data_IF_227547622581
#
_entry.id   IF_227547622581
#
_cell.length_a   1.000
_cell.length_b   1.000
_cell.length_c   1.000
_cell.angle_alpha   90.00
_cell.angle_beta   90.00
_cell.angle_gamma   90.00
#
_symmetry.space_group_name_H-M   'P 1'
#
loop_
_entity.id
_entity.type
_entity.pdbx_description
1 polymer ?
#
# COMPACT_ATOMS: atom_id res chain seq x y z
N UNK A 1 46.75 23.84 -5.29
CA UNK A 1 46.80 22.51 -5.37
C UNK A 1 46.15 21.87 -3.78
N UNK A 2 44.96 21.69 -4.32
CA UNK A 2 44.40 20.84 -2.46
C UNK A 2 44.70 19.41 -2.70
N UNK A 3 45.22 18.58 -2.25
CA UNK A 3 45.57 17.09 -2.11
C UNK A 3 43.89 16.54 -1.69
N UNK A 4 43.38 15.81 -2.76
CA UNK A 4 42.01 15.62 -1.84
C UNK A 4 42.82 14.28 -0.81
N UNK A 5 41.80 14.21 0.27
CA UNK A 5 41.96 13.35 0.71
C UNK A 5 41.15 12.17 0.29
N UNK A 6 41.89 11.44 -0.23
CA UNK A 6 41.62 9.73 -0.60
C UNK A 6 41.24 9.05 0.86
N UNK A 7 39.83 9.33 0.99
CA UNK A 7 39.02 8.46 1.92
C UNK A 7 39.35 6.97 1.85
N UNK A 8 40.43 6.08 2.39
CA UNK A 8 40.52 4.62 2.23
C UNK A 8 39.67 4.13 2.91
N UNK A 9 39.01 3.62 2.82
CA UNK A 9 37.81 2.82 4.02
C UNK A 9 38.34 1.69 4.29
N UNK A 10 38.62 0.96 3.41
CA UNK A 10 39.47 -0.14 3.40
C UNK A 10 40.11 -0.63 3.62
N UNK A 11 41.38 0.23 3.97
CA UNK A 11 42.96 -0.12 4.31
C UNK A 11 43.11 -0.45 5.51
N UNK A 12 43.86 -1.32 6.15
CA UNK A 12 44.54 -1.49 7.79
C UNK A 12 45.01 -0.24 7.81
N UNK A 13 44.38 0.61 9.03
CA UNK A 13 45.71 1.82 9.24
C UNK A 13 47.09 0.73 10.21
N UNK A 14 48.09 1.87 9.83
CA UNK A 14 49.17 0.78 10.30
C UNK A 14 49.15 0.27 12.13
N UNK A 15 48.50 0.95 12.95
CA UNK A 15 47.90 0.96 14.49
C UNK A 15 46.86 0.01 14.59
N UNK A 16 46.77 -0.35 13.59
CA UNK A 16 45.51 -1.78 13.65
C UNK A 16 46.86 -2.92 13.74
N UNK A 17 47.97 -2.62 13.33
CA UNK A 17 48.48 -4.41 13.10
C UNK A 17 50.13 -4.24 14.49
N UNK A 18 49.61 -3.38 14.65
CA UNK A 18 51.01 -3.05 16.01
C UNK A 18 50.38 -4.04 17.44
N UNK A 19 49.70 -4.64 17.41
CA UNK A 19 49.61 -5.32 18.50
C UNK A 19 48.39 -4.69 19.91
N UNK A 20 48.14 -5.58 20.45
CA UNK A 20 47.50 -4.55 21.80
C UNK A 20 45.80 -4.31 21.24
N UNK A 21 45.51 -3.45 21.76
CA UNK A 21 44.11 -2.76 21.62
C UNK A 21 43.55 -2.27 20.33
N UNK A 22 44.38 -1.90 19.29
CA UNK A 22 44.41 -1.85 17.94
C UNK A 22 44.08 -2.88 17.26
N UNK A 23 44.55 -4.20 17.68
CA UNK A 23 44.46 -5.66 16.66
C UNK A 23 43.17 -5.92 17.27
N UNK A 24 42.97 -6.04 18.53
CA UNK A 24 41.77 -6.45 19.00
C UNK A 24 40.07 -5.64 18.42
N UNK A 25 40.61 -4.10 18.45
CA UNK A 25 39.57 -3.36 17.48
C UNK A 25 39.26 -3.48 16.20
N UNK A 26 40.37 -3.62 15.39
CA UNK A 26 40.43 -4.10 14.18
C UNK A 26 40.05 -5.54 13.92
N UNK A 27 39.95 -6.54 14.53
CA UNK A 27 39.12 -7.71 14.54
C UNK A 27 37.53 -7.55 14.89
N UNK A 28 37.39 -6.72 15.96
CA UNK A 28 36.07 -6.58 16.23
C UNK A 28 35.46 -6.16 15.01
N UNK A 29 35.79 -4.93 14.56
CA UNK A 29 35.65 -4.03 13.29
C UNK A 29 35.21 -4.82 12.11
N UNK A 30 36.60 -5.57 11.71
CA UNK A 30 36.07 -6.42 10.97
C UNK A 30 35.10 -8.00 11.07
N UNK A 31 34.58 -8.11 12.57
CA UNK A 31 33.48 -8.92 12.80
C UNK A 31 32.23 -8.22 12.22
N UNK A 32 32.10 -6.98 12.95
CA UNK A 32 30.58 -6.04 13.17
C UNK A 32 30.22 -5.86 11.54
N UNK A 33 31.44 -5.27 10.67
CA UNK A 33 31.00 -5.02 9.64
C UNK A 33 30.86 -5.83 8.73
N UNK A 34 30.66 -7.66 8.97
CA UNK A 34 30.01 -8.28 8.25
C UNK A 34 28.44 -9.16 8.91
N UNK A 35 28.20 -8.25 9.97
CA UNK A 35 26.53 -8.09 10.46
C UNK A 35 25.95 -7.31 9.66
N UNK A 36 24.99 -8.08 8.97
CA UNK A 36 23.78 -7.27 8.07
C UNK A 36 22.57 -7.31 9.10
N UNK A 37 22.18 -6.00 9.19
CA UNK A 37 21.17 -5.63 10.23
C UNK A 37 20.08 -4.96 9.05
N UNK A 38 19.78 -3.72 8.80
CA UNK A 38 19.28 -3.29 7.98
C UNK A 38 19.99 -2.62 7.21
N UNK A 39 19.24 -2.73 5.24
CA UNK A 39 20.00 -1.81 4.31
C UNK A 39 18.88 -1.33 3.78
N UNK A 40 18.78 -0.23 2.97
CA UNK A 40 18.19 0.21 1.78
C UNK A 40 18.34 -0.30 0.53
N UNK A 41 17.03 -0.80 0.00
CA UNK A 41 17.07 -2.15 -1.04
C UNK A 41 16.14 -1.27 -2.07
N UNK A 42 16.62 -1.78 -3.55
CA UNK A 42 15.34 -1.23 -4.50
C UNK A 42 14.89 -2.70 -4.87
N UNK A 43 13.20 -2.61 -4.91
CA UNK A 43 12.95 -3.60 -5.64
C UNK A 43 13.06 -3.73 -7.61
N UNK A 44 13.42 -5.09 -7.28
CA UNK A 44 13.78 -5.46 -9.19
C UNK A 44 12.75 -5.77 -9.41
N UNK A 45 11.96 -7.08 -8.61
CA UNK A 45 10.45 -7.95 -9.06
C UNK A 45 9.68 -8.12 -8.18
N UNK A 46 8.29 -7.97 -8.76
CA UNK A 46 7.52 -8.56 -7.11
C UNK A 46 6.96 -9.68 -7.75
N UNK A 47 7.11 -10.78 -7.54
CA UNK A 47 6.87 -12.52 -7.35
C UNK A 47 5.46 -12.71 -7.44
N UNK A 48 4.94 -12.21 -5.87
CA UNK A 48 3.99 -12.46 -5.36
C UNK A 48 3.57 -11.52 -4.87
N UNK A 49 1.94 -11.20 -4.98
CA UNK A 49 1.30 -9.99 -4.78
C UNK A 49 -0.34 -10.31 -4.52
N UNK A 50 -1.13 -9.05 -4.44
CA UNK A 50 -2.60 -9.08 -4.21
C UNK A 50 -3.06 -10.14 -2.85
N UNK A 51 -3.88 -11.28 -3.04
CA UNK A 51 -4.29 -12.06 -2.25
C UNK A 51 -3.59 -12.89 -1.62
N UNK A 52 -2.47 -13.26 -2.15
CA UNK A 52 -1.38 -14.71 -2.35
C UNK A 52 -1.05 -14.46 -0.87
N UNK A 53 -1.07 -15.44 0.17
CA UNK A 53 -0.91 -15.84 1.62
C UNK A 53 0.47 -14.96 1.83
N UNK A 54 1.53 -15.11 0.83
CA UNK A 54 2.49 -14.50 1.03
C UNK A 54 2.94 -13.24 -0.28
N UNK A 55 3.64 -12.20 0.37
CA UNK A 55 4.11 -11.22 -0.96
C UNK A 55 4.98 -11.47 -1.01
N UNK A 56 5.64 -11.72 -2.11
CA UNK A 56 7.79 -11.95 -2.35
C UNK A 56 7.83 -10.98 -3.26
N UNK A 57 9.13 -10.21 -2.86
CA UNK A 57 10.16 -9.91 -3.57
C UNK A 57 11.52 -9.97 -4.19
N UNK A 58 11.62 -9.83 -5.21
CA UNK A 58 13.57 -9.67 -5.39
C UNK A 58 13.93 -8.56 -5.31
N UNK A 59 14.82 -7.84 -4.47
CA UNK A 59 15.66 -7.05 -4.15
C UNK A 59 16.54 -6.73 -4.59
N UNK A 60 18.01 -5.47 -4.92
CA UNK A 60 19.16 -4.96 -4.73
C UNK A 60 19.39 -4.05 -3.46
N UNK A 61 20.30 -4.30 -2.25
CA UNK A 61 20.66 -3.36 -2.11
C UNK A 61 21.50 -2.45 -2.38
N UNK A 62 21.16 -0.95 -1.90
CA UNK A 62 21.65 0.00 -2.53
C UNK A 62 23.04 0.54 -2.66
N UNK A 63 23.21 0.59 -0.95
CA UNK A 63 24.83 0.85 -0.52
C UNK A 63 25.91 0.09 -1.12
N UNK A 64 26.55 0.42 -2.00
CA UNK A 64 27.08 -0.17 -2.72
C UNK A 64 28.68 -1.01 -2.08
N UNK A 65 29.06 -1.92 -2.38
CA UNK A 65 30.68 -2.28 -1.86
C UNK A 65 31.85 -1.73 -2.37
N UNK A 66 32.42 -1.12 -1.24
CA UNK A 66 33.94 -0.55 -2.12
C UNK A 66 35.12 -1.04 -1.38
N UNK A 67 35.97 -1.43 -2.88
CA UNK A 67 37.14 -2.35 -2.50
C UNK A 67 38.22 -1.03 -1.84
N UNK A 68 39.16 -2.30 -1.00
CA UNK A 68 40.47 -0.66 -0.84
C UNK A 68 41.32 0.33 -1.98
N UNK A 69 40.96 -0.47 -3.06
CA UNK A 69 41.40 0.87 -4.33
C UNK A 69 39.99 1.82 -4.40
N UNK A 70 38.96 1.91 -3.67
CA UNK A 70 38.02 2.57 -4.41
C UNK A 70 37.02 2.14 -5.44
N UNK A 71 37.29 1.03 -5.46
CA UNK A 71 36.34 0.72 -6.96
C UNK A 71 35.39 0.33 -6.15
N UNK A 72 33.84 1.01 -6.60
CA UNK A 72 32.76 0.68 -6.20
C UNK A 72 32.26 -0.65 -6.99
N UNK A 73 31.52 -1.79 -6.24
CA UNK A 73 31.09 -2.74 -6.51
C UNK A 73 29.52 -2.90 -6.20
N UNK A 74 28.22 -2.92 -6.88
CA UNK A 74 27.35 -3.25 -6.66
C UNK A 74 26.84 -4.48 -5.97
N UNK A 75 25.95 -4.36 -5.21
CA UNK A 75 25.47 -6.09 -4.47
C UNK A 75 24.75 -6.68 -5.31
N UNK A 76 24.75 -8.00 -5.43
CA UNK A 76 23.71 -8.76 -6.06
C UNK A 76 22.53 -8.91 -5.49
N UNK A 77 21.43 -9.59 -6.19
CA UNK A 77 20.14 -9.10 -6.02
C UNK A 77 19.61 -10.28 -5.22
N UNK A 78 18.64 -10.05 -3.89
CA UNK A 78 18.41 -11.32 -3.01
C UNK A 78 16.92 -11.20 -3.67
N UNK A 79 16.86 -12.74 -3.42
CA UNK A 79 15.70 -13.47 -4.42
C UNK A 79 14.69 -14.08 -3.44
N UNK A 80 13.43 -13.71 -3.40
CA UNK A 80 11.93 -14.41 -2.53
C UNK A 80 12.22 -13.33 -1.40
N UNK A 81 12.10 -12.40 -0.90
CA UNK A 81 12.49 -12.01 0.13
C UNK A 81 11.15 -11.48 0.24
N UNK A 82 10.35 -12.18 1.86
CA UNK A 82 9.03 -11.72 2.10
C UNK A 82 8.77 -10.05 2.32
N UNK A 83 7.71 -9.37 1.61
CA UNK A 83 7.32 -8.02 2.10
C UNK A 83 6.16 -8.00 3.34
N UNK A 84 6.22 -7.20 4.05
CA UNK A 84 5.41 -6.66 5.17
C UNK A 84 4.22 -6.26 3.97
N UNK A 85 3.41 -6.85 5.62
CA UNK A 85 1.46 -6.63 4.83
C UNK A 85 1.13 -6.10 6.42
N UNK A 86 0.43 -4.74 6.16
CA UNK A 86 -0.50 -4.29 7.44
C UNK A 86 -1.74 -5.50 7.08
N UNK A 87 -1.35 -6.27 8.25
CA UNK A 87 -2.09 -7.95 8.09
C UNK A 87 -2.43 -8.35 9.78
N UNK A 88 -3.74 -8.83 10.07
CA UNK A 88 -3.93 -9.19 11.18
C UNK A 88 -4.96 -10.83 11.23
N UNK A 89 -5.07 -11.92 11.46
CA UNK A 89 -6.23 -13.03 11.16
C UNK A 89 -6.56 -12.80 9.95
N UNK A 90 -7.78 -13.08 9.35
CA UNK A 90 -8.32 -12.84 7.81
C UNK A 90 -8.14 -11.50 7.43
N UNK A 91 -7.50 -10.54 8.01
CA UNK A 91 -7.70 -8.96 7.50
C UNK A 91 -5.89 -8.41 6.95
N UNK A 92 -6.72 -7.97 5.42
CA UNK A 92 -5.46 -7.28 5.58
C UNK A 92 -5.28 -5.84 4.53
N UNK A 93 -4.61 -4.92 4.76
CA UNK A 93 -4.29 -3.78 3.14
C UNK A 93 -3.42 -4.30 2.77
N UNK A 94 -3.18 -4.62 1.27
CA UNK A 94 -2.72 -4.78 0.29
C UNK A 94 -1.97 -3.73 -0.23
N UNK A 95 -0.99 -3.56 -0.25
CA UNK A 95 -0.54 -2.57 -1.22
C UNK A 95 0.96 -2.91 -1.70
N UNK A 96 0.87 -3.41 -2.53
CA UNK A 96 2.13 -4.73 -3.48
C UNK A 96 3.32 -3.27 -3.89
N UNK A 97 4.30 -3.66 -3.31
CA UNK A 97 5.75 -3.25 -3.93
C UNK A 97 5.95 -3.33 -5.55
N UNK A 98 6.09 -2.29 -6.03
CA UNK A 98 6.62 -2.14 -7.48
C UNK A 98 8.13 -1.98 -8.23
N UNK A 99 8.45 -2.51 -9.36
CA UNK A 99 9.66 -2.62 -9.66
C UNK A 99 10.46 -0.73 -9.68
N UNK A 100 11.30 -0.57 -8.71
CA UNK A 100 11.79 0.78 -8.59
C UNK A 100 11.38 0.90 -7.52
N UNK A 101 10.68 0.53 -6.44
CA UNK A 101 10.53 1.07 -5.11
C UNK A 101 11.83 0.87 -4.34
N UNK A 102 11.97 2.05 -2.97
CA UNK A 102 13.02 1.98 -2.74
C UNK A 102 12.74 2.08 -1.47
N UNK A 103 12.86 1.14 -0.34
CA UNK A 103 12.68 0.54 1.02
C UNK A 103 13.60 0.32 1.85
N UNK A 104 13.08 0.02 2.69
CA UNK A 104 14.07 -1.19 3.80
C UNK A 104 14.08 -2.34 3.75
N UNK A 105 14.83 -3.32 4.07
CA UNK A 105 15.06 -4.91 4.21
C UNK A 105 15.47 -4.78 5.44
N UNK A 106 14.91 -5.92 6.74
CA UNK A 106 16.14 -5.82 7.69
C UNK A 106 16.63 -7.61 7.42
N UNK A 107 17.54 -7.59 8.20
CA UNK A 107 18.16 -9.31 8.18
C UNK A 107 17.43 -9.88 9.34
N UNK A 108 17.08 -10.94 9.25
CA UNK A 108 16.98 -11.93 11.06
C UNK A 108 18.39 -12.61 11.15
N UNK A 109 18.50 -12.65 12.85
CA UNK A 109 19.72 -13.02 13.47
C UNK A 109 20.06 -14.41 13.11
N UNK A 110 19.24 -15.40 12.35
CA UNK A 110 18.93 -16.69 12.33
C UNK A 110 18.67 -17.13 10.87
N UNK A 111 18.69 -18.35 10.32
CA UNK A 111 18.72 -18.50 9.84
C UNK A 111 16.76 -19.01 9.23
N UNK A 112 15.62 -18.58 8.63
CA UNK A 112 14.46 -18.77 8.69
C UNK A 112 13.79 -19.24 7.69
N UNK A 113 15.07 -19.85 7.00
CA UNK A 113 14.31 -20.86 6.27
C UNK A 113 12.82 -21.71 6.45
N UNK A 114 13.08 -22.58 7.68
CA UNK A 114 12.49 -23.47 8.33
C UNK A 114 11.12 -22.92 8.35
N UNK A 115 11.29 -21.81 9.08
CA UNK A 115 10.06 -20.81 9.71
C UNK A 115 9.21 -20.31 8.41
N UNK A 116 9.87 -19.80 7.37
CA UNK A 116 9.54 -19.73 6.10
C UNK A 116 8.00 -20.76 5.54
N UNK A 117 9.11 -21.89 5.75
CA UNK A 117 7.80 -23.17 5.11
C UNK A 117 7.29 -23.62 5.88
N UNK A 118 7.32 -23.47 7.31
CA UNK A 118 6.74 -24.52 8.13
C UNK A 118 5.54 -23.26 9.04
N UNK A 119 5.93 -22.24 9.02
CA UNK A 119 5.14 -21.36 9.81
C UNK A 119 4.89 -21.60 11.27
N UNK A 120 5.71 -22.17 12.01
CA UNK A 120 5.91 -22.92 12.74
C UNK A 120 7.16 -22.49 14.00
N UNK A 121 7.20 -22.67 15.17
CA UNK A 121 8.40 -22.78 15.71
C UNK A 121 9.51 -23.61 15.00
N UNK A 122 10.85 -23.48 14.63
CA UNK A 122 11.31 -24.38 13.90
C UNK A 122 12.90 -24.55 13.73
N UNK A 123 13.44 -25.44 13.89
CA UNK A 123 15.20 -24.99 13.51
C UNK A 123 15.63 -24.51 13.08
N UNK A 124 16.87 -23.73 12.74
CA UNK A 124 17.30 -22.78 11.77
C UNK A 124 17.83 -24.47 10.97
N UNK A 125 18.46 -24.00 9.66
CA UNK A 125 18.65 -25.10 8.73
C UNK A 125 20.06 -25.03 8.57
N UNK A 126 20.51 -24.21 9.01
CA UNK A 126 22.38 -23.90 8.71
C UNK A 126 22.44 -22.89 9.83
N UNK A 127 24.06 -22.81 10.10
CA UNK A 127 24.52 -21.73 10.77
C UNK A 127 24.57 -20.05 10.48
N UNK A 128 23.71 -20.16 9.85
CA UNK A 128 23.68 -18.17 8.91
C UNK A 128 23.49 -17.57 9.77
N UNK A 129 23.81 -16.09 10.17
CA UNK A 129 23.61 -15.51 10.69
C UNK A 129 23.47 -13.97 10.00
N UNK A 130 22.47 -12.73 10.43
CA UNK A 130 22.76 -11.64 9.76
C UNK A 130 22.87 -12.16 8.08
N UNK A 131 22.65 -12.98 7.54
CA UNK A 131 22.28 -12.81 5.87
C UNK A 131 21.32 -12.94 5.04
N UNK A 132 21.97 -11.97 4.08
CA UNK A 132 20.87 -11.56 3.02
C UNK A 132 20.01 -12.33 2.69
N UNK A 133 20.23 -13.72 2.85
CA UNK A 133 18.77 -14.70 2.52
C UNK A 133 18.01 -14.57 3.11
N UNK A 134 17.77 -13.94 4.46
CA UNK A 134 16.98 -14.64 5.74
C UNK A 134 16.53 -12.56 5.55
N UNK A 135 16.53 -12.19 4.19
CA UNK A 135 16.04 -10.38 4.74
C UNK A 135 14.17 -10.88 4.63
N UNK A 136 14.01 -9.58 4.87
CA UNK A 136 12.49 -9.32 5.76
C UNK A 136 12.49 -7.85 5.04
N UNK A 137 11.83 -7.05 3.69
CA UNK A 137 11.49 -6.10 3.45
C UNK A 137 10.42 -5.52 3.70
N UNK A 138 10.45 -4.09 4.67
CA UNK A 138 9.46 -3.40 5.10
C UNK A 138 8.44 -2.30 4.76
N UNK A 139 8.74 -2.48 3.55
CA UNK A 139 8.14 -1.40 2.47
C UNK A 139 8.95 -0.29 2.36
N UNK A 140 8.26 0.83 1.16
CA UNK A 140 8.70 2.03 0.76
C UNK A 140 9.15 3.18 1.66
N UNK A 141 10.58 3.97 1.93
CA UNK A 141 10.88 4.87 2.23
C UNK A 141 11.14 6.14 0.90
N UNK A 142 11.34 6.10 0.06
CA UNK A 142 12.33 7.20 -0.66
C UNK A 142 11.35 6.76 -2.11
N UNK A 143 9.59 6.86 -2.46
CA UNK A 143 9.02 6.27 -3.15
C UNK A 143 9.09 7.65 -3.59
N UNK A 144 8.52 7.82 -4.81
CA UNK A 144 7.22 9.12 -5.34
C UNK A 144 6.21 10.00 -4.55
N UNK A 145 5.25 10.99 -5.16
CA UNK A 145 4.34 11.15 -4.83
C UNK A 145 3.73 10.06 -5.14
N UNK A 146 2.45 9.12 -3.95
CA UNK A 146 1.41 8.26 -4.39
C UNK A 146 0.23 9.30 -5.18
N UNK A 147 -0.13 8.13 -6.14
CA UNK A 147 -1.48 8.45 -7.17
C UNK A 147 -2.68 8.35 -6.75
N UNK A 148 -2.69 7.20 -5.88
CA UNK A 148 -4.05 7.05 -5.06
C UNK A 148 -3.15 6.41 -3.51
N UNK A 149 -4.42 7.62 -2.44
CA UNK A 149 -4.49 7.25 -1.45
C UNK A 149 -5.49 7.45 -0.79
N UNK A 150 -5.18 7.51 0.93
CA UNK A 150 -5.86 7.15 1.74
C UNK A 150 -5.05 8.74 2.56
N UNK A 151 -5.67 9.82 2.87
CA UNK A 151 -5.26 10.89 3.44
C UNK A 151 -6.14 11.28 4.80
N UNK A 152 -5.16 11.36 5.99
CA UNK A 152 -5.89 11.96 7.00
C UNK A 152 -5.44 13.16 7.16
N UNK A 153 -6.11 13.94 7.17
CA UNK A 153 -6.05 15.74 6.76
C UNK A 153 -6.67 16.14 8.18
N UNK A 154 -6.35 17.45 8.39
CA UNK A 154 -6.94 18.24 9.33
C UNK A 154 -8.52 18.44 8.56
N UNK A 155 -9.77 18.25 9.68
CA UNK A 155 -11.22 18.20 9.05
C UNK A 155 -11.64 16.79 8.51
N UNK A 156 -10.54 16.14 8.17
CA UNK A 156 -11.49 14.83 8.01
C UNK A 156 -10.31 13.56 6.88
N UNK A 157 -11.12 12.89 6.34
CA UNK A 157 -10.32 11.67 5.70
C UNK A 157 -10.54 11.98 4.13
N UNK A 158 -9.31 11.94 3.31
CA UNK A 158 -9.92 11.96 1.85
C UNK A 158 -9.20 10.38 1.21
N UNK A 159 -10.09 9.83 0.24
CA UNK A 159 -9.96 8.72 -0.31
C UNK A 159 -9.90 9.39 -1.62
N UNK A 160 -8.72 8.79 -2.52
CA UNK A 160 -8.59 9.33 -4.18
C UNK A 160 -8.19 8.10 -4.80
N UNK A 161 -8.74 8.26 -5.36
CA UNK A 161 -8.00 7.29 -7.06
C UNK A 161 -8.23 7.68 -8.10
N UNK A 162 -7.48 7.53 -9.32
CA UNK A 162 -7.75 8.20 -10.72
C UNK A 162 -8.28 7.04 -11.65
N UNK A 163 -9.05 5.80 -10.66
CA UNK A 163 -9.47 4.84 -11.18
C UNK A 163 -10.80 4.97 -10.76
N UNK A 164 -11.37 3.85 -10.68
CA UNK A 164 -12.21 3.45 -9.82
C UNK A 164 -12.10 3.07 -8.36
N UNK A 165 -13.07 3.12 -7.68
CA UNK A 165 -13.62 2.89 -6.05
C UNK A 165 -14.56 2.06 -6.02
N UNK A 166 -14.46 0.47 -5.79
CA UNK A 166 -15.37 -0.42 -5.46
C UNK A 166 -15.56 -0.71 -4.19
N UNK A 167 -16.58 -1.04 -3.44
CA UNK A 167 -17.20 -1.08 -2.51
C UNK A 167 -18.10 -2.18 -2.19
N UNK A 168 -17.44 -3.54 -2.11
CA UNK A 168 -18.34 -4.65 -1.99
C UNK A 168 -18.72 -4.86 -0.41
N UNK A 169 -20.00 -5.30 -0.62
CA UNK A 169 -19.96 -5.78 1.37
C UNK A 169 -21.52 -6.36 1.12
N UNK A 170 -22.27 -7.00 2.34
CA UNK A 170 -23.36 -7.44 2.22
C UNK A 170 -24.24 -6.69 2.32
N UNK A 171 -23.94 -5.44 3.60
CA UNK A 171 -24.54 -3.67 3.62
C UNK A 171 -23.66 -3.05 3.77
N UNK A 172 -23.91 -1.82 3.38
CA UNK A 172 -23.04 -0.88 3.65
C UNK A 172 -23.82 0.53 3.53
N UNK A 173 -23.57 1.30 4.69
CA UNK A 173 -24.58 2.66 5.64
C UNK A 173 -23.29 3.56 5.57
N UNK A 174 -24.21 4.51 4.96
CA UNK A 174 -23.72 5.89 5.42
C UNK A 174 -23.95 6.83 6.15
N UNK A 175 -23.73 7.37 7.34
CA UNK A 175 -24.39 7.79 8.20
C UNK A 175 -23.67 9.56 8.54
N UNK A 176 -24.33 11.05 7.85
CA UNK A 176 -24.28 12.10 7.85
C UNK A 176 -24.71 12.79 8.30
N UNK A 177 -24.41 13.39 10.08
CA UNK A 177 -25.39 14.10 10.33
C UNK A 177 -25.35 16.00 9.34
N UNK A 178 -24.51 16.21 8.56
CA UNK A 178 -25.23 17.27 7.51
C UNK A 178 -25.77 16.58 6.78
N UNK A 179 -25.08 16.12 5.53
CA UNK A 179 -25.50 15.55 4.18
C UNK A 179 -24.65 14.58 3.88
N UNK A 180 -25.20 13.83 2.70
CA UNK A 180 -24.27 12.95 1.51
C UNK A 180 -24.64 13.74 0.26
N UNK A 181 -23.73 14.23 -0.17
CA UNK A 181 -23.53 14.42 -1.57
C UNK A 181 -22.84 13.35 -2.62
N UNK A 182 -23.30 13.33 -3.93
CA UNK A 182 -23.10 12.69 -5.32
C UNK A 182 -22.85 13.65 -6.05
N UNK A 183 -21.41 13.68 -6.66
CA UNK A 183 -21.64 14.76 -7.85
C UNK A 183 -21.19 13.74 -8.80
N UNK A 184 -21.60 13.35 -10.15
CA UNK A 184 -21.28 12.13 -11.11
C UNK A 184 -22.07 12.74 -12.58
N UNK A 185 -21.50 12.30 -13.42
CA UNK A 185 -22.77 12.80 -14.66
C UNK A 185 -23.79 11.38 -14.58
N UNK A 186 -23.61 10.28 -14.39
CA UNK A 186 -24.75 9.51 -14.43
C UNK A 186 -24.63 8.18 -12.88
N UNK A 187 -25.93 8.92 -12.13
CA UNK A 187 -26.67 7.64 -10.96
C UNK A 187 -27.19 6.84 -11.07
N UNK A 188 -26.43 5.64 -11.01
CA UNK A 188 -27.57 4.17 -10.98
C UNK A 188 -27.46 3.44 -9.40
N UNK A 189 -29.09 3.53 -9.15
CA UNK A 189 -29.22 2.72 -8.34
C UNK A 189 -30.50 1.49 -9.03
N UNK A 190 -29.61 0.38 -9.19
CA UNK A 190 -29.83 -1.53 -9.29
C UNK A 190 -30.25 -1.77 -8.14
N UNK A 191 -31.98 -1.78 -7.51
CA UNK A 191 -32.56 -2.45 -6.35
C UNK A 191 -33.33 -3.74 -6.84
N UNK A 192 -33.15 -4.97 -6.00
CA UNK A 192 -34.05 -6.05 -6.21
C UNK A 192 -35.79 -5.90 -6.04
N UNK A 193 -35.73 -5.23 -4.96
CA UNK A 193 -36.97 -4.44 -4.69
C UNK A 193 -37.41 -3.43 -4.29
N UNK A 194 -37.37 -2.65 -3.61
CA UNK A 194 -37.58 -0.89 -3.85
C UNK A 194 -36.19 -0.55 -2.88
N UNK A 195 -36.65 1.39 -3.49
CA UNK A 195 -35.56 2.07 -3.53
C UNK A 195 -36.68 3.26 -2.51
N UNK A 196 -36.49 3.06 -1.19
CA UNK A 196 -36.91 3.43 -0.24
C UNK A 196 -36.88 5.06 0.09
N UNK A 197 -37.57 6.45 0.10
CA UNK A 197 -36.97 7.55 -0.04
C UNK A 197 -37.76 8.27 1.35
N UNK A 198 -37.12 8.24 2.48
CA UNK A 198 -38.04 8.92 3.55
C UNK A 198 -37.20 10.07 3.60
N UNK A 199 -38.45 11.64 4.28
CA UNK A 199 -37.37 12.53 4.76
C UNK A 199 -38.94 13.53 4.33
N UNK A 200 -38.53 14.83 5.36
CA UNK A 200 -39.83 15.81 5.81
C UNK A 200 -39.88 16.85 4.30
N UNK A 201 -38.75 16.73 3.58
CA UNK A 201 -38.58 17.43 2.30
C UNK A 201 -39.20 17.28 0.77
N UNK A 202 -39.99 15.72 0.69
CA UNK A 202 -39.67 15.16 -0.62
C UNK A 202 -38.46 14.79 -1.40
N UNK A 203 -38.51 14.67 -2.63
CA UNK A 203 -37.79 14.81 -3.25
C UNK A 203 -37.99 15.99 -4.45
N UNK A 204 -37.20 16.36 -4.77
CA UNK A 204 -36.77 17.53 -5.96
C UNK A 204 -35.81 16.95 -7.10
N UNK A 205 -36.45 17.17 -8.34
CA UNK A 205 -35.87 17.10 -9.66
C UNK A 205 -35.90 17.93 -10.64
N UNK A 206 -34.77 18.56 -11.10
CA UNK A 206 -34.72 19.92 -12.38
C UNK A 206 -35.06 19.36 -13.78
N UNK A 207 -34.93 17.91 -13.96
CA UNK A 207 -35.55 17.22 -14.90
C UNK A 207 -37.07 16.21 -14.54
N UNK A 208 -37.02 15.44 -15.47
CA UNK A 208 -38.21 14.40 -15.99
C UNK A 208 -38.37 13.38 -15.07
N UNK A 209 -39.04 13.09 -14.36
CA UNK A 209 -39.17 11.85 -13.38
C UNK A 209 -40.10 10.73 -13.99
N UNK A 210 -39.86 9.57 -15.00
CA UNK A 210 -40.46 9.17 -15.57
C UNK A 210 -40.57 7.29 -14.54
N UNK A 211 -42.03 6.81 -14.80
CA UNK A 211 -42.01 6.06 -14.26
C UNK A 211 -42.37 4.43 -15.52
N UNK A 212 -41.69 3.97 -15.78
CA UNK A 212 -41.51 3.48 -17.61
C UNK A 212 -42.01 4.67 -18.22
N UNK A 213 -42.54 4.95 -19.34
CA UNK A 213 -42.78 5.59 -20.30
C UNK A 213 -43.88 6.66 -19.80
N UNK A 214 -44.21 7.14 -18.13
CA UNK A 214 -44.91 7.89 -18.04
C UNK A 214 -43.95 8.89 -17.79
N UNK A 215 -44.14 9.76 -18.14
CA UNK A 215 -43.47 11.21 -17.41
C UNK A 215 -44.36 11.63 -16.19
N UNK A 216 -43.89 12.23 -15.38
CA UNK A 216 -44.47 13.21 -14.40
C UNK A 216 -44.29 14.31 -14.59
N UNK A 217 -44.03 14.73 -15.66
CA UNK A 217 -43.46 16.71 -15.73
C UNK A 217 -45.03 16.35 -17.03
N UNK A 218 -45.07 15.44 -17.79
CA UNK A 218 -46.01 15.51 -19.08
C UNK A 218 -46.48 14.49 -19.51
N UNK A 219 -47.49 13.91 -19.18
CA UNK A 219 -48.45 12.82 -19.21
C UNK A 219 -49.87 13.51 -18.94
N UNK A 220 -50.71 12.38 -20.59
CA UNK A 220 -51.80 13.35 -20.85
C UNK A 220 -52.94 11.91 -20.11
N UNK A 221 -53.99 12.28 -19.49
CA UNK A 221 -55.33 11.76 -18.52
C UNK A 221 -56.29 11.30 -20.29
N UNK A 222 -56.51 9.81 -19.96
CA UNK A 222 -57.92 9.74 -20.99
C UNK A 222 -59.26 9.96 -19.84
N UNK A 223 -60.34 10.08 -20.28
CA UNK A 223 -61.16 10.40 -20.03
C UNK A 223 -61.80 11.51 -19.28
N UNK A 224 -60.96 12.23 -19.68
CA UNK A 224 -61.31 13.31 -18.53
C UNK A 224 -62.05 14.92 -19.70
N UNK A 225 -62.41 15.44 -19.19
CA UNK A 225 -63.57 16.33 -20.09
C UNK A 225 -62.08 18.02 -19.90
N UNK A 226 -61.87 18.47 -21.25
CA UNK A 226 -61.13 19.76 -20.50
C UNK A 226 -62.00 20.83 -20.32
N UNK A 227 -60.99 21.58 -18.94
CA UNK A 227 -62.43 22.75 -18.34
C UNK A 227 -60.62 23.60 -17.88
N UNK A 228 -61.43 24.91 -17.14
CA UNK A 228 -60.66 26.07 -17.05
C UNK A 228 -59.94 25.78 -15.48
N UNK A 229 -60.35 24.68 -14.32
CA UNK A 229 -60.36 24.57 -13.72
C UNK A 229 -59.47 23.63 -13.53
N UNK A 230 -58.72 23.78 -11.59
CA UNK A 230 -57.78 22.90 -11.83
C UNK A 230 -58.08 21.27 -10.91
N UNK A 231 -58.19 20.37 -10.96
CA UNK A 231 -58.20 19.30 -10.11
C UNK A 231 -57.68 19.77 -8.53
N UNK A 232 -58.38 18.63 -7.57
CA UNK A 232 -58.25 18.69 -6.26
C UNK A 232 -56.80 18.37 -6.11
N UNK A 233 -56.67 18.54 -4.49
CA UNK A 233 -55.20 17.43 -4.27
C UNK A 233 -55.34 15.97 -4.58
N UNK A 234 -54.43 14.98 -4.85
CA UNK A 234 -54.76 13.87 -5.10
C UNK A 234 -55.04 13.35 -3.45
N UNK A 235 -56.26 12.30 -3.53
CA UNK A 235 -56.88 11.71 -2.29
C UNK A 235 -55.89 10.19 -2.18
N UNK A 236 -55.15 10.17 -0.72
CA UNK A 236 -54.37 9.40 -0.60
C UNK A 236 -55.93 7.75 -0.68
N UNK A 237 -55.45 7.04 -1.16
CA UNK A 237 -56.31 5.79 -0.93
C UNK A 237 -55.68 4.45 -0.45
#
# INVERSE_FOLDING_TARGET
MSKSQQNNWAQYRPEQTQGGAGEISAIVSGIVSRIQTVTLVRVVKTKSGGLAPVGLVDVQPLVAQISGDGTVTPHGIIYNVPYFRLQGGGNAVIIDPEPGDIGMCGFCSRDISSVKQNKAPSAPQSRRRFDYSDGLYFGGFLNGTPKQYIHFKDGGIKLFSPGDIEMEAANIRLNAQGGVSSTSQTFQANTKTTAKFTGGGGISSDGDVKAKDVSLLDHPHSGVQSGNDQSGKPVAT
#
